data_IF_860449549101
#
_entry.id   IF_860449549101
#
_cell.length_a   1.000
_cell.length_b   1.000
_cell.length_c   1.000
_cell.angle_alpha   90.00
_cell.angle_beta   90.00
_cell.angle_gamma   90.00
#
_symmetry.space_group_name_H-M   'P 1'
#
loop_
_entity.id
_entity.type
_entity.pdbx_description
1 polymer ?
#
# COMPACT_ATOMS: atom_id res chain seq x y z
N UNK A 1 -44.45 -10.50 5.64
CA UNK A 1 -43.47 -11.00 4.39
C UNK A 1 -42.68 -9.93 4.05
N UNK A 2 -43.43 -8.76 2.82
CA UNK A 2 -42.76 -8.07 2.30
C UNK A 2 -41.41 -7.08 3.71
N UNK A 3 -42.09 -7.03 4.48
CA UNK A 3 -41.29 -6.42 5.94
C UNK A 3 -39.97 -7.32 6.45
N UNK A 4 -40.49 -7.97 6.43
CA UNK A 4 -39.37 -9.45 6.74
C UNK A 4 -37.89 -9.11 5.88
N UNK A 5 -38.62 -9.54 4.81
CA UNK A 5 -37.55 -9.29 3.56
C UNK A 5 -36.66 -8.05 3.18
N UNK A 6 -37.18 -6.99 3.61
CA UNK A 6 -36.72 -5.52 3.91
C UNK A 6 -35.61 -5.85 5.03
N UNK A 7 -35.97 -6.77 6.14
CA UNK A 7 -35.45 -6.56 6.92
C UNK A 7 -33.90 -7.11 6.91
N UNK A 8 -33.86 -8.31 6.26
CA UNK A 8 -32.95 -9.19 6.15
C UNK A 8 -32.06 -8.40 5.16
N UNK A 9 -32.76 -7.95 4.08
CA UNK A 9 -31.56 -7.11 3.09
C UNK A 9 -31.06 -6.05 3.77
N UNK A 10 -31.49 -5.39 4.80
CA UNK A 10 -30.53 -4.64 5.58
C UNK A 10 -29.58 -5.24 6.60
N UNK A 11 -29.71 -6.34 6.93
CA UNK A 11 -28.87 -6.96 7.82
C UNK A 11 -27.44 -7.29 7.02
N UNK A 12 -27.85 -7.96 5.92
CA UNK A 12 -27.00 -8.65 4.99
C UNK A 12 -26.37 -7.59 4.63
N UNK A 13 -26.99 -6.22 4.12
CA UNK A 13 -26.07 -5.19 3.38
C UNK A 13 -25.04 -4.37 4.48
N UNK A 14 -25.42 -4.94 5.63
CA UNK A 14 -24.72 -4.06 7.07
C UNK A 14 -23.90 -4.62 7.32
N UNK A 15 -24.30 -6.30 6.72
CA UNK A 15 -22.71 -7.30 7.35
C UNK A 15 -21.69 -6.99 6.21
N UNK A 16 -22.05 -6.98 5.35
CA UNK A 16 -21.23 -6.81 3.94
C UNK A 16 -20.01 -5.94 4.20
N UNK A 17 -21.11 -4.16 4.39
CA UNK A 17 -20.46 -3.44 4.82
C UNK A 17 -19.52 -3.86 5.86
N UNK A 18 -19.43 -4.41 6.76
CA UNK A 18 -18.82 -4.32 8.08
C UNK A 18 -17.54 -5.52 7.64
N UNK A 19 -17.95 -6.54 6.64
CA UNK A 19 -16.91 -7.76 6.28
C UNK A 19 -15.96 -7.00 5.75
N UNK A 20 -16.24 -5.96 4.61
CA UNK A 20 -15.43 -4.96 3.97
C UNK A 20 -14.81 -3.88 4.44
N UNK A 21 -15.20 -3.35 5.46
CA UNK A 21 -14.40 -2.47 6.62
C UNK A 21 -13.41 -3.30 7.08
N UNK A 22 -13.51 -4.81 7.81
CA UNK A 22 -12.74 -4.83 8.52
C UNK A 22 -11.74 -6.05 7.67
N UNK A 23 -11.49 -6.32 5.99
CA UNK A 23 -10.95 -6.85 5.22
C UNK A 23 -10.38 -5.67 4.49
N UNK A 24 -10.49 -3.92 4.58
CA UNK A 24 -9.59 -3.22 3.92
C UNK A 24 -9.30 -2.38 5.36
N UNK A 25 -8.12 -3.51 5.66
CA UNK A 25 -6.73 -2.01 6.59
C UNK A 25 -6.53 -1.38 5.78
N UNK A 26 -7.01 0.00 6.34
CA UNK A 26 -6.58 0.81 5.62
C UNK A 26 -5.24 1.57 7.08
N UNK A 27 -3.60 1.25 7.17
CA UNK A 27 -2.97 1.62 7.64
C UNK A 27 -3.06 3.08 8.61
N UNK A 28 -3.51 2.50 9.88
CA UNK A 28 -3.53 4.52 10.64
C UNK A 28 -2.34 5.21 10.09
N UNK A 29 -2.29 6.90 10.42
CA UNK A 29 -1.09 7.63 10.74
C UNK A 29 -0.30 6.84 11.01
N UNK A 30 0.06 6.51 12.45
CA UNK A 30 1.18 5.72 13.16
C UNK A 30 1.54 5.14 12.11
N UNK A 31 0.88 3.96 11.58
CA UNK A 31 1.34 2.80 11.05
C UNK A 31 2.13 3.28 9.49
N UNK A 32 1.73 3.82 8.76
CA UNK A 32 1.70 4.30 7.64
C UNK A 32 3.70 5.31 7.68
N UNK A 33 3.75 6.36 8.73
CA UNK A 33 4.98 6.85 9.96
C UNK A 33 5.83 5.64 9.75
N UNK A 34 5.44 4.50 10.31
CA UNK A 34 6.48 3.56 10.64
C UNK A 34 6.68 3.04 9.67
N UNK A 35 5.98 2.70 8.52
CA UNK A 35 6.32 1.82 7.22
C UNK A 35 6.85 2.74 6.58
N UNK A 36 6.97 3.89 6.31
CA UNK A 36 7.98 4.87 5.72
C UNK A 36 9.22 4.92 6.05
N UNK A 37 9.22 4.85 7.36
CA UNK A 37 10.57 4.79 8.30
C UNK A 37 11.54 3.87 8.09
N UNK A 38 10.48 2.69 7.85
CA UNK A 38 11.17 1.46 8.16
C UNK A 38 11.45 0.98 6.40
N UNK A 39 11.35 1.68 5.32
CA UNK A 39 11.68 1.67 3.61
C UNK A 39 12.70 2.95 4.08
N UNK A 40 12.59 3.97 4.74
CA UNK A 40 13.83 4.98 4.75
C UNK A 40 14.80 4.10 5.05
N UNK A 41 14.68 3.65 5.98
CA UNK A 41 16.34 3.04 6.56
C UNK A 41 17.27 2.01 5.66
N UNK A 42 16.66 1.47 4.31
CA UNK A 42 17.07 0.68 3.14
C UNK A 42 17.62 1.75 2.54
N UNK A 43 18.84 1.21 1.80
CA UNK A 43 19.68 2.12 1.16
C UNK A 43 18.80 2.12 -0.29
N UNK A 44 17.98 0.80 -0.59
CA UNK A 44 17.13 0.69 -1.81
C UNK A 44 16.30 2.02 -2.19
N UNK A 45 15.64 2.52 -1.23
CA UNK A 45 14.94 3.15 -1.21
C UNK A 45 15.51 4.68 -0.27
N UNK A 46 15.86 5.29 -1.56
CA UNK A 46 16.87 6.59 -1.39
C UNK A 46 15.83 7.77 -0.76
N UNK A 47 14.78 7.57 -0.74
CA UNK A 47 13.78 8.95 -0.70
C UNK A 47 12.45 8.38 0.17
N UNK A 48 11.60 9.36 0.91
CA UNK A 48 10.98 9.57 1.30
C UNK A 48 9.84 8.85 0.45
N UNK A 49 9.17 7.72 1.10
CA UNK A 49 7.52 7.31 -0.29
C UNK A 49 6.67 8.61 -0.79
N UNK A 50 6.87 8.49 -1.97
CA UNK A 50 6.50 9.54 -3.00
C UNK A 50 4.72 10.13 -2.40
N UNK A 51 3.80 9.37 -2.00
CA UNK A 51 2.67 9.24 -1.85
C UNK A 51 1.82 8.29 -1.34
N UNK A 52 1.12 8.22 -0.25
CA UNK A 52 0.06 7.68 0.13
C UNK A 52 -1.40 7.41 -0.67
N UNK A 53 -1.91 6.56 -1.17
CA UNK A 53 -3.70 6.84 -1.72
C UNK A 53 -4.19 5.62 -0.95
N UNK A 54 -5.51 6.51 -0.49
CA UNK A 54 -5.93 5.36 0.51
C UNK A 54 -5.85 5.05 1.77
N UNK A 55 -5.05 5.09 2.27
CA UNK A 55 -3.79 4.05 2.97
C UNK A 55 -3.70 2.50 2.25
N UNK A 56 -3.73 2.55 1.31
CA UNK A 56 -3.89 1.23 0.44
C UNK A 56 -2.59 0.97 -0.72
N UNK A 57 -2.73 2.00 -0.61
CA UNK A 57 -1.23 1.97 -1.93
C UNK A 57 -0.23 3.37 -1.15
N UNK A 58 0.98 2.68 -1.29
CA UNK A 58 2.06 2.96 -1.03
C UNK A 58 3.28 2.58 -2.17
N UNK A 59 4.04 4.21 -2.47
CA UNK A 59 4.37 4.47 -3.77
C UNK A 59 6.05 4.95 -3.37
N UNK A 60 6.70 4.24 -3.70
CA UNK A 60 8.03 4.15 -3.17
C UNK A 60 9.19 4.95 -4.51
N UNK A 61 10.16 5.15 -4.27
CA UNK A 61 10.42 6.01 -5.62
C UNK A 61 12.10 4.89 -5.37
N UNK A 62 12.89 4.42 -6.22
CA UNK A 62 13.73 3.36 -6.17
C UNK A 62 14.98 4.50 -7.15
N UNK A 63 16.38 4.45 -7.10
CA UNK A 63 17.71 4.95 -8.31
C UNK A 63 16.95 3.92 -9.59
N UNK A 64 17.48 3.79 -10.49
CA UNK A 64 17.64 3.81 -11.59
C UNK A 64 18.80 2.43 -11.51
N UNK A 65 18.60 1.62 -12.22
CA UNK A 65 19.72 0.22 -12.03
C UNK A 65 19.69 -0.49 -10.18
N UNK A 66 19.24 -0.11 -9.49
CA UNK A 66 19.40 -0.34 -7.98
C UNK A 66 18.50 -2.27 -8.15
N UNK A 67 17.16 -2.33 -8.82
CA UNK A 67 16.66 -2.81 -8.68
C UNK A 67 15.22 -2.82 -9.76
N UNK A 68 14.93 -3.94 -10.34
CA UNK A 68 13.44 -4.26 -10.96
C UNK A 68 12.46 -3.60 -10.06
N UNK A 69 11.22 -2.89 -10.56
CA UNK A 69 10.41 -2.48 -9.84
C UNK A 69 9.39 -3.42 -8.85
N UNK A 70 9.35 -4.53 -9.80
CA UNK A 70 8.47 -5.33 -9.24
C UNK A 70 9.40 -6.28 -8.24
N UNK A 71 10.82 -6.27 -7.82
CA UNK A 71 11.35 -6.99 -7.24
C UNK A 71 11.84 -5.89 -5.95
N UNK A 72 11.79 -4.74 -6.15
CA UNK A 72 11.62 -3.53 -5.16
C UNK A 72 10.66 -3.46 -4.67
N UNK A 73 9.32 -3.77 -5.02
CA UNK A 73 8.04 -3.51 -4.49
C UNK A 73 7.67 -4.85 -3.20
N UNK A 74 8.71 -6.30 -4.20
CA UNK A 74 8.31 -7.13 -3.54
C UNK A 74 9.24 -6.99 -1.89
N UNK A 75 10.52 -6.42 -1.72
CA UNK A 75 11.01 -6.17 -0.86
C UNK A 75 11.22 -5.46 -0.13
N UNK A 76 10.10 -4.23 -0.15
CA UNK A 76 9.06 -3.57 0.39
C UNK A 76 8.36 -4.38 1.65
N UNK A 77 7.19 -5.27 0.54
CA UNK A 77 6.35 -6.03 1.12
C UNK A 77 7.01 -6.78 2.50
N UNK A 78 8.07 -7.48 1.92
CA UNK A 78 9.15 -8.08 3.23
C UNK A 78 9.52 -7.47 4.68
N UNK A 79 10.11 -6.02 4.07
CA UNK A 79 10.73 -5.51 5.38
C UNK A 79 9.51 -4.84 6.01
N UNK A 80 8.33 -4.50 5.29
CA UNK A 80 7.17 -4.14 6.38
C UNK A 80 6.80 -5.22 7.38
N UNK A 81 6.16 -6.45 6.48
CA UNK A 81 6.24 -7.63 7.22
C UNK A 81 6.94 -8.12 8.37
N UNK A 82 8.22 -7.84 7.98
CA UNK A 82 9.57 -8.30 9.25
C UNK A 82 9.50 -7.10 10.24
N UNK A 83 8.76 -6.08 10.69
CA UNK A 83 8.49 -5.18 11.09
C UNK A 83 7.21 -5.58 12.34
N UNK A 84 6.30 -6.42 11.55
CA UNK A 84 5.36 -6.92 12.00
C UNK A 84 3.98 -5.78 11.69
N UNK A 85 4.06 -4.83 10.80
CA UNK A 85 3.22 -3.75 10.66
C UNK A 85 1.82 -4.68 9.62
N UNK A 86 0.97 -3.96 9.89
CA UNK A 86 -0.33 -4.77 9.19
C UNK A 86 -0.59 -4.67 7.77
N UNK A 87 0.41 -4.71 7.02
CA UNK A 87 0.37 -4.56 5.66
C UNK A 87 -0.57 -5.31 4.58
N UNK A 88 -1.16 -6.19 5.27
CA UNK A 88 -1.53 -7.48 4.35
C UNK A 88 -3.01 -6.61 3.79
N UNK A 89 -2.72 -6.52 2.14
CA UNK A 89 -3.42 -5.81 1.11
C UNK A 89 -2.79 -5.00 0.68
N UNK A 90 -2.16 -4.18 1.42
CA UNK A 90 -1.28 -2.68 1.10
C UNK A 90 -0.88 -3.24 -0.34
N UNK A 91 -1.09 -1.90 -1.32
CA UNK A 91 -0.38 -2.27 -2.94
C UNK A 91 1.04 -1.37 -2.82
N UNK A 92 1.96 -1.97 -2.56
CA UNK A 92 3.30 -1.07 -3.16
C UNK A 92 3.79 -0.97 -4.67
N UNK A 93 3.96 0.51 -4.99
CA UNK A 93 4.27 1.08 -6.43
C UNK A 93 5.45 1.49 -6.21
N UNK A 94 6.37 1.16 -7.57
CA UNK A 94 7.68 1.66 -7.30
C UNK A 94 7.77 2.23 -8.66
N UNK A 95 8.67 3.55 -7.91
CA UNK A 95 8.67 4.35 -8.91
C UNK A 95 10.43 5.03 -9.53
N UNK A 96 10.51 5.66 -11.01
CA UNK A 96 11.82 5.63 -10.78
C UNK A 96 12.33 7.67 -9.93
N UNK A 97 12.94 7.82 -9.24
CA UNK A 97 12.86 8.61 -8.20
C UNK A 97 13.49 9.65 -9.08
N UNK A 98 14.79 9.46 -9.99
CA UNK A 98 15.63 10.24 -10.85
C UNK A 98 14.68 10.79 -11.62
N UNK A 99 13.95 10.37 -12.55
CA UNK A 99 12.19 10.55 -13.17
C UNK A 99 11.96 11.83 -12.84
N UNK A 100 11.25 11.35 -11.17
CA UNK A 100 10.05 11.98 -10.26
C UNK A 100 10.68 13.33 -10.43
N UNK A 101 12.23 13.25 -10.28
CA UNK A 101 12.95 14.91 -9.64
C UNK A 101 13.27 15.29 -11.03
N UNK A 102 12.95 14.96 -12.14
CA UNK A 102 13.93 15.66 -13.34
C UNK A 102 13.02 16.18 -14.58
N UNK A 103 11.81 15.10 -14.57
CA UNK A 103 10.76 15.32 -15.25
C UNK A 103 9.19 15.09 -15.11
N UNK A 104 8.60 15.40 -15.52
CA UNK A 104 7.52 15.92 -15.18
C UNK A 104 6.38 14.48 -16.14
N UNK A 105 7.06 13.50 -16.40
CA UNK A 105 6.64 12.38 -16.68
C UNK A 105 7.09 11.39 -15.88
N UNK A 106 6.70 10.65 -15.39
CA UNK A 106 6.68 9.81 -14.23
C UNK A 106 5.80 8.34 -14.70
N UNK A 107 6.09 7.32 -14.89
CA UNK A 107 6.46 5.69 -15.04
C UNK A 107 5.95 5.11 -13.73
N UNK A 108 5.26 3.97 -13.95
CA UNK A 108 5.63 2.86 -13.00
C UNK A 108 6.11 1.90 -12.99
N UNK A 109 7.25 1.92 -12.76
CA UNK A 109 8.18 0.98 -12.95
C UNK A 109 7.86 -1.20 -12.62
N UNK A 110 6.73 -1.04 -11.48
CA UNK A 110 6.47 -2.01 -10.93
C UNK A 110 5.51 -2.07 -9.78
N UNK A 111 4.74 -3.21 -9.50
CA UNK A 111 4.24 -3.00 -7.94
C UNK A 111 3.94 -4.52 -7.51
N UNK A 112 3.80 -4.58 -6.09
CA UNK A 112 3.37 -5.94 -5.42
C UNK A 112 2.38 -5.45 -4.42
N UNK A 113 1.74 -6.60 -4.01
CA UNK A 113 0.65 -6.77 -3.12
C UNK A 113 1.06 -7.36 -1.87
N UNK A 114 1.01 -6.80 -0.27
CA UNK A 114 1.59 -7.35 0.22
C UNK A 114 0.94 -8.82 0.96
N UNK A 115 0.89 -9.76 1.36
CA UNK A 115 0.26 -10.99 1.38
C UNK A 115 0.47 -11.17 2.62
#
# INVERSE_FOLDING_TARGET
MKRILFIILIIVSAGVAYYVSLTSSVLSQSQQLAAESTLLSKKLFPARPVWWSDGKILAVGILPDSSTGDAAAQTACDLLIAEQLPVSGLRIEVYDVLKIQNEDEWSLLGFAVCE
#
